data_IF_690354108095
#
_entry.id   IF_690354108095
#
_cell.length_a   1.000
_cell.length_b   1.000
_cell.length_c   1.000
_cell.angle_alpha   90.00
_cell.angle_beta   90.00
_cell.angle_gamma   90.00
#
_symmetry.space_group_name_H-M   'P 1'
#
loop_
_entity.id
_entity.type
_entity.pdbx_description
1 polymer ?
#
# COMPACT_ATOMS: atom_id res chain seq x y z
N UNK A 1 -13.02 -9.93 -4.81
CA UNK A 1 -12.17 -9.46 -4.20
C UNK A 1 -11.77 -7.55 -5.01
N UNK A 2 -11.14 -7.87 -6.37
CA UNK A 2 -10.73 -7.21 -6.86
C UNK A 2 -11.27 -5.92 -6.84
N UNK A 3 -12.93 -5.63 -7.13
CA UNK A 3 -13.74 -4.83 -7.16
C UNK A 3 -13.55 -3.96 -5.58
N UNK A 4 -13.65 -4.36 -4.56
CA UNK A 4 -13.18 -4.35 -3.39
C UNK A 4 -12.11 -3.48 -3.05
N UNK A 5 -10.88 -3.86 -3.70
CA UNK A 5 -9.40 -3.67 -3.63
C UNK A 5 -9.10 -2.01 -4.70
N UNK A 6 -9.67 -1.84 -5.38
CA UNK A 6 -9.73 -1.08 -6.13
C UNK A 6 -10.68 0.14 -5.75
N UNK A 7 -11.67 -0.20 -5.03
CA UNK A 7 -12.90 0.94 -4.63
C UNK A 7 -12.54 1.01 -2.62
N UNK A 8 -11.31 0.05 -2.14
CA UNK A 8 -11.32 0.31 -1.08
C UNK A 8 -10.72 1.64 -0.69
N UNK A 9 -11.01 2.23 0.20
CA UNK A 9 -10.03 3.56 0.94
C UNK A 9 -8.95 2.48 1.66
N UNK A 10 -7.72 3.16 1.17
CA UNK A 10 -6.40 2.38 2.51
C UNK A 10 -5.74 2.84 3.71
N UNK A 11 -6.99 3.84 3.86
CA UNK A 11 -6.55 5.10 5.29
C UNK A 11 -5.64 6.41 4.71
N UNK A 12 -5.46 6.66 2.97
CA UNK A 12 -4.36 7.49 2.74
C UNK A 12 -4.83 8.21 1.46
N UNK A 13 -4.77 9.59 1.03
CA UNK A 13 -5.00 10.15 0.01
C UNK A 13 -3.99 9.79 -0.93
N UNK A 14 -4.44 9.14 -2.30
CA UNK A 14 -2.93 9.06 -3.33
C UNK A 14 -3.70 9.47 -4.23
N UNK A 15 -4.30 9.91 -5.20
CA UNK A 15 -5.01 10.11 -6.45
C UNK A 15 -4.07 11.58 -7.11
N UNK A 16 -3.86 12.47 -6.56
CA UNK A 16 -2.90 13.70 -6.83
C UNK A 16 -1.60 13.73 -6.66
N UNK A 17 -1.14 12.47 -6.31
CA UNK A 17 0.37 12.02 -5.72
C UNK A 17 1.51 11.70 -7.00
N UNK A 18 2.33 11.99 -7.19
CA UNK A 18 3.34 12.02 -8.00
C UNK A 18 4.18 11.32 -6.94
N UNK A 19 5.30 10.37 -7.47
CA UNK A 19 7.08 10.01 -6.32
C UNK A 19 7.74 9.53 -7.28
N UNK A 20 8.92 9.35 -7.18
CA UNK A 20 10.25 8.73 -7.71
C UNK A 20 10.65 8.72 -6.60
N UNK A 21 11.72 7.55 -7.25
CA UNK A 21 12.93 7.30 -6.50
C UNK A 21 14.52 7.56 -6.53
N UNK A 22 14.86 8.08 -5.73
CA UNK A 22 16.29 8.70 -5.45
C UNK A 22 17.67 7.58 -4.89
N UNK A 23 17.40 6.81 -5.51
CA UNK A 23 18.46 6.05 -4.25
C UNK A 23 19.35 6.25 -5.64
N UNK A 24 20.96 6.24 -4.42
CA UNK A 24 22.27 6.27 -4.86
C UNK A 24 22.42 7.97 -5.54
N UNK A 25 21.74 8.58 -5.01
CA UNK A 25 21.91 10.19 -5.25
C UNK A 25 22.46 11.13 -3.82
N UNK A 26 23.03 11.96 -4.13
CA UNK A 26 23.86 12.08 -3.33
C UNK A 26 22.31 12.89 -2.53
N UNK A 27 22.19 12.72 -1.12
CA UNK A 27 21.01 13.82 0.01
C UNK A 27 21.31 14.98 -0.36
N UNK A 28 22.56 15.87 -0.64
CA UNK A 28 22.64 16.97 -0.23
C UNK A 28 21.67 17.85 -1.11
N UNK A 29 21.31 17.15 -2.22
CA UNK A 29 20.98 17.54 -3.49
C UNK A 29 19.05 17.99 -3.30
N UNK A 30 18.56 16.68 -2.16
CA UNK A 30 17.58 16.40 -2.10
C UNK A 30 17.03 18.04 -1.70
N UNK A 31 16.90 18.64 -0.98
CA UNK A 31 16.47 20.22 -0.37
C UNK A 31 16.65 21.11 -1.51
N UNK A 32 17.66 21.16 -2.66
CA UNK A 32 17.48 22.03 -3.67
C UNK A 32 16.22 21.17 -4.90
N UNK A 33 16.25 20.29 -5.43
CA UNK A 33 15.31 19.50 -5.59
C UNK A 33 13.97 19.67 -4.96
N UNK A 34 13.50 20.17 -3.72
CA UNK A 34 12.27 19.93 -3.16
C UNK A 34 11.83 21.62 -3.49
N UNK A 35 13.05 22.43 -3.26
CA UNK A 35 12.79 24.05 -3.56
C UNK A 35 12.74 24.44 -5.23
N UNK A 36 13.33 23.88 -5.43
CA UNK A 36 12.84 23.81 -7.19
C UNK A 36 11.52 23.18 -7.52
N UNK A 37 11.37 22.44 -7.08
CA UNK A 37 9.64 21.74 -7.63
C UNK A 37 9.05 22.67 -6.94
N UNK A 38 9.18 23.14 -5.69
CA UNK A 38 7.88 23.85 -4.84
C UNK A 38 7.58 25.23 -5.76
N UNK A 39 8.57 25.93 -7.12
CA UNK A 39 7.92 26.98 -7.60
C UNK A 39 7.92 26.45 -9.28
N UNK A 40 7.49 25.05 -9.19
CA UNK A 40 6.74 24.41 -10.61
C UNK A 40 5.17 24.63 -10.14
N UNK A 41 4.71 25.55 -11.01
CA UNK A 41 3.25 25.62 -11.17
C UNK A 41 2.30 24.26 -11.58
N UNK A 42 1.21 23.88 -10.00
CA UNK A 42 0.97 23.16 -10.24
C UNK A 42 1.67 21.65 -8.97
N UNK A 43 2.78 21.96 -8.62
CA UNK A 43 3.21 21.28 -7.37
C UNK A 43 2.25 21.90 -6.47
N UNK A 44 1.71 21.60 -5.26
CA UNK A 44 1.64 21.94 -4.00
C UNK A 44 2.13 21.40 -2.66
N UNK A 45 2.77 20.84 -2.58
CA UNK A 45 3.97 19.60 -1.59
C UNK A 45 4.87 18.85 -2.16
N UNK A 46 5.82 18.86 -1.81
CA UNK A 46 7.09 17.74 -1.97
C UNK A 46 7.56 17.25 -0.54
N UNK A 47 7.38 15.94 -0.28
CA UNK A 47 7.94 15.37 1.23
C UNK A 47 8.52 14.00 0.70
N UNK A 48 9.56 13.72 1.62
CA UNK A 48 10.62 12.45 1.60
C UNK A 48 10.12 11.25 2.50
N UNK A 49 10.31 10.33 1.97
CA UNK A 49 10.81 9.12 2.88
C UNK A 49 11.37 8.25 2.52
N UNK A 50 11.84 6.96 3.93
CA UNK A 50 12.39 5.74 3.47
C UNK A 50 11.53 4.98 2.75
N UNK A 51 10.09 4.87 2.69
CA UNK A 51 9.09 4.50 2.39
C UNK A 51 7.93 4.99 1.97
N UNK A 52 6.91 4.43 0.88
CA UNK A 52 5.46 4.87 0.83
C UNK A 52 4.38 3.51 1.08
N UNK A 53 3.78 4.40 1.92
CA UNK A 53 1.91 3.35 2.15
C UNK A 53 2.26 2.16 1.22
N UNK A 54 2.39 2.07 -0.03
CA UNK A 54 2.19 0.83 -1.26
C UNK A 54 3.15 -0.02 -1.02
N UNK A 55 4.32 0.41 -0.67
CA UNK A 55 5.69 -0.50 -0.76
C UNK A 55 6.22 -1.32 0.62
N UNK A 56 7.18 -2.07 0.92
CA UNK A 56 7.74 -2.40 1.58
C UNK A 56 7.56 -1.56 3.06
N UNK A 57 7.54 -2.59 4.02
CA UNK A 57 7.84 -1.94 5.58
C UNK A 57 9.13 -2.94 6.18
N UNK A 58 10.02 -2.08 6.65
CA UNK A 58 10.76 -3.05 7.74
C UNK A 58 9.81 -3.90 8.94
N UNK A 59 10.40 -4.73 9.17
CA UNK A 59 10.21 -5.71 10.57
C UNK A 59 10.61 -5.81 12.31
N UNK A 60 10.43 -4.79 12.81
CA UNK A 60 11.49 -4.26 13.88
C UNK A 60 10.16 -4.95 15.02
N UNK A 61 11.15 -5.05 16.40
CA UNK A 61 10.38 -5.30 17.75
C UNK A 61 10.16 -4.24 18.42
N UNK A 62 9.36 -3.92 19.02
CA UNK A 62 9.20 -2.85 20.49
C UNK A 62 9.77 -3.37 21.77
N UNK A 63 10.53 -3.04 22.17
CA UNK A 63 11.44 -3.65 23.01
C UNK A 63 10.99 -2.76 24.36
N UNK A 64 11.55 -3.25 26.09
CA UNK A 64 10.65 -3.06 27.09
C UNK A 64 12.14 -2.02 27.57
N UNK A 65 11.46 -0.61 27.67
CA UNK A 65 12.68 0.46 28.16
C UNK A 65 13.09 -0.01 29.48
N UNK A 66 14.78 0.23 29.99
CA UNK A 66 15.34 -0.06 30.82
C UNK A 66 15.19 -1.32 31.40
N UNK A 67 14.89 -2.54 30.32
CA UNK A 67 14.59 -3.59 30.65
C UNK A 67 16.11 -4.44 29.89
N UNK A 68 16.15 -5.61 29.72
CA UNK A 68 17.11 -6.76 28.92
C UNK A 68 16.89 -7.12 27.66
N UNK A 69 16.79 -6.19 27.14
CA UNK A 69 16.10 -6.37 25.44
C UNK A 69 14.90 -7.10 25.75
N UNK A 70 14.18 -7.50 26.32
CA UNK A 70 13.05 -7.99 26.35
C UNK A 70 11.89 -7.61 25.12
N UNK A 71 11.51 -8.29 24.18
CA UNK A 71 11.04 -8.12 22.91
C UNK A 71 9.47 -8.05 23.37
N UNK A 72 8.28 -6.98 22.97
CA UNK A 72 7.15 -7.33 23.37
C UNK A 72 6.58 -8.14 22.19
N UNK A 73 6.35 -7.07 21.34
CA UNK A 73 5.75 -7.13 19.84
C UNK A 73 6.32 -6.60 18.67
N UNK A 74 6.08 -7.46 17.84
CA UNK A 74 6.58 -7.36 16.06
C UNK A 74 5.72 -5.86 15.59
N UNK A 75 6.67 -4.79 15.27
CA UNK A 75 6.13 -3.84 14.27
C UNK A 75 6.51 -3.68 12.49
N UNK A 76 5.88 -2.81 11.89
CA UNK A 76 5.51 -2.99 10.97
C UNK A 76 6.87 -1.09 10.72
N UNK A 77 7.97 -1.03 10.60
CA UNK A 77 8.35 -0.07 10.51
C UNK A 77 9.03 0.34 9.40
N UNK A 78 8.30 2.06 9.25
CA UNK A 78 8.57 2.32 7.47
C UNK A 78 9.55 3.59 7.32
N UNK A 79 10.22 3.65 8.61
CA UNK A 79 11.30 4.39 9.23
C UNK A 79 11.63 5.72 8.89
N UNK A 80 12.19 6.97 8.22
CA UNK A 80 11.86 7.67 8.37
C UNK A 80 11.15 8.58 7.58
N UNK A 81 10.47 9.73 7.61
CA UNK A 81 9.72 10.83 6.72
C UNK A 81 9.46 11.87 7.33
N UNK A 82 9.34 13.43 6.27
CA UNK A 82 9.49 14.73 6.90
C UNK A 82 7.72 14.53 6.94
N UNK A 83 8.08 15.88 8.28
CA UNK A 83 6.80 16.11 8.87
C UNK A 83 5.72 16.19 7.96
N UNK A 84 5.81 16.69 7.05
CA UNK A 84 4.42 17.03 6.49
C UNK A 84 3.96 16.01 5.74
N UNK A 85 4.58 14.94 5.46
CA UNK A 85 4.26 13.53 4.96
C UNK A 85 2.87 13.40 5.47
N UNK A 86 2.57 13.00 6.18
CA UNK A 86 0.88 12.36 6.56
C UNK A 86 0.39 13.80 6.37
N UNK A 87 0.23 14.83 6.61
CA UNK A 87 -0.74 15.58 6.11
C UNK A 87 -0.79 15.82 4.71
N UNK A 88 0.69 15.39 3.98
CA UNK A 88 0.11 15.49 2.49
C UNK A 88 -0.20 14.39 1.95
N UNK A 89 -0.40 13.02 2.94
CA UNK A 89 -1.07 11.55 2.62
C UNK A 89 -2.56 11.43 3.28
N UNK A 90 -2.83 12.94 3.90
CA UNK A 90 -4.17 12.90 4.60
C UNK A 90 -4.22 11.46 5.58
N UNK A 91 -3.44 11.36 6.11
CA UNK A 91 -3.31 10.24 7.66
C UNK A 91 -3.89 11.33 8.78
N UNK A 92 -4.89 11.40 9.47
CA UNK A 92 -5.12 11.66 10.89
C UNK A 92 -4.67 11.21 11.71
N UNK A 93 -4.05 12.38 12.83
CA UNK A 93 -3.54 11.94 13.94
C UNK A 93 -4.86 11.99 14.84
N UNK A 94 -5.24 10.77 15.87
CA UNK A 94 -6.12 10.63 16.78
C UNK A 94 -5.61 11.30 18.00
N UNK A 95 -4.11 11.32 18.60
CA UNK A 95 -3.61 12.13 19.75
C UNK A 95 -2.08 12.29 19.31
N UNK A 96 -2.01 13.57 19.58
CA UNK A 96 -0.86 14.57 19.62
C UNK A 96 -0.49 14.91 17.63
N UNK A 97 0.85 14.52 17.57
CA UNK A 97 1.44 15.56 16.42
C UNK A 97 2.32 14.23 15.63
N UNK A 98 3.05 14.76 14.50
CA UNK A 98 3.78 14.35 13.54
C UNK A 98 5.18 13.77 14.62
N UNK A 99 6.24 13.62 14.45
CA UNK A 99 7.53 13.66 14.91
C UNK A 99 8.34 14.63 14.38
N UNK A 100 9.17 15.82 15.64
CA UNK A 100 9.72 16.70 14.87
C UNK A 100 11.08 17.14 15.00
N UNK A 101 11.59 15.53 15.84
CA UNK A 101 13.20 15.51 15.26
C UNK A 101 13.45 13.90 15.97
N UNK A 102 15.04 13.49 15.96
CA UNK A 102 15.24 12.26 16.00
C UNK A 102 14.52 11.44 17.14
N UNK A 103 14.25 11.93 18.58
CA UNK A 103 14.18 10.97 19.24
C UNK A 103 12.72 11.09 19.53
N UNK A 104 11.92 11.25 18.90
CA UNK A 104 10.20 11.37 18.96
C UNK A 104 10.07 10.29 17.71
N UNK A 105 8.80 9.36 18.00
CA UNK A 105 8.21 8.89 17.49
C UNK A 105 6.50 8.79 17.12
N UNK A 106 6.20 8.47 15.73
CA UNK A 106 4.56 8.51 16.02
C UNK A 106 4.21 7.11 15.98
N UNK A 107 3.37 6.72 16.10
CA UNK A 107 2.71 5.03 16.16
C UNK A 107 1.26 5.11 15.73
N UNK A 108 0.86 3.58 15.46
CA UNK A 108 -0.45 3.82 14.70
C UNK A 108 -1.58 3.61 16.29
N UNK A 109 -2.53 3.43 16.05
CA UNK A 109 -3.87 2.72 16.75
C UNK A 109 -3.58 1.48 16.88
N UNK A 110 -3.33 0.75 16.04
CA UNK A 110 -3.25 -0.84 16.09
C UNK A 110 -1.83 -0.62 17.06
N UNK A 111 -0.74 0.23 17.22
CA UNK A 111 0.20 -0.28 18.18
C UNK A 111 -0.03 -0.08 19.62
N UNK A 112 -0.58 1.09 19.62
CA UNK A 112 -0.99 1.30 20.98
C UNK A 112 -2.02 0.20 21.82
N UNK A 113 -2.85 0.00 21.11
CA UNK A 113 -3.91 -1.17 21.71
C UNK A 113 -2.80 -2.38 21.87
N UNK A 114 -1.92 -3.01 20.80
CA UNK A 114 -0.58 -4.00 21.08
C UNK A 114 -0.26 -3.32 22.33
N UNK A 115 0.03 -2.87 22.89
CA UNK A 115 0.98 -2.33 23.76
C UNK A 115 0.60 -2.19 25.26
N UNK A 116 -0.83 -2.05 25.10
CA UNK A 116 -1.81 -2.22 26.26
C UNK A 116 -2.06 -3.65 26.78
N UNK A 117 -1.52 -4.38 26.22
CA UNK A 117 -1.20 -5.81 26.30
C UNK A 117 0.08 -5.69 27.50
N UNK A 118 0.88 -5.26 27.53
CA UNK A 118 2.04 -5.29 28.37
C UNK A 118 2.30 -3.96 29.17
N UNK A 119 1.85 -2.71 29.40
CA UNK A 119 1.97 -1.84 29.77
C UNK A 119 0.50 -0.88 29.90
N UNK A 120 -0.02 -0.25 31.01
CA UNK A 120 -0.84 0.75 30.91
C UNK A 120 -1.00 1.80 30.44
N UNK A 121 -1.55 2.08 29.06
CA UNK A 121 -1.43 3.15 28.32
C UNK A 121 -2.97 3.76 28.72
N UNK A 122 -3.41 3.91 29.23
CA UNK A 122 -5.16 3.86 29.69
C UNK A 122 -5.07 5.65 29.92
N UNK A 123 -4.07 6.12 30.04
CA UNK A 123 -3.83 7.75 30.30
C UNK A 123 -3.42 8.24 29.12
N UNK A 124 -3.48 7.71 28.04
CA UNK A 124 -2.77 8.43 26.48
C UNK A 124 -1.33 7.67 26.29
N UNK A 125 -1.56 7.61 25.18
CA UNK A 125 0.24 6.99 24.35
C UNK A 125 1.23 8.48 24.46
N UNK A 126 0.38 9.41 23.78
CA UNK A 126 1.87 10.84 23.91
C UNK A 126 2.82 11.15 25.57
N UNK A 127 3.62 11.26 24.92
CA UNK A 127 4.73 11.36 25.74
C UNK A 127 5.34 9.58 26.69
N UNK A 128 5.14 8.57 26.35
CA UNK A 128 4.83 7.45 26.68
C UNK A 128 6.58 7.16 26.21
N UNK A 129 7.30 6.52 26.27
CA UNK A 129 9.05 5.66 25.85
C UNK A 129 8.41 4.55 25.29
N UNK A 130 9.19 4.30 24.57
CA UNK A 130 9.50 2.89 23.98
C UNK A 130 10.67 2.61 23.36
N UNK A 131 11.60 2.01 23.14
CA UNK A 131 12.62 1.26 22.19
C UNK A 131 12.11 0.44 21.65
N UNK A 132 12.87 0.51 19.96
CA UNK A 132 12.82 -0.07 18.63
C UNK A 132 14.25 -1.23 18.39
N UNK A 133 13.85 -2.07 17.87
CA UNK A 133 15.29 -2.80 17.62
C UNK A 133 15.39 -2.35 16.31
N UNK A 134 17.00 -2.00 16.14
CA UNK A 134 17.89 -1.26 15.02
C UNK A 134 18.36 0.03 15.22
N UNK A 135 16.59 0.73 15.90
CA UNK A 135 17.06 1.83 15.72
C UNK A 135 17.79 2.32 17.64
N UNK A 136 17.19 0.90 18.30
CA UNK A 136 18.16 1.24 20.00
C UNK A 136 19.01 0.36 19.88
N UNK A 137 20.63 0.87 20.38
CA UNK A 137 22.07 0.11 20.68
C UNK A 137 21.34 -0.46 22.17
N UNK A 138 21.30 0.56 22.51
CA UNK A 138 20.80 0.01 24.26
C UNK A 138 19.31 0.11 24.51
N UNK A 139 18.84 -0.73 25.79
CA UNK A 139 16.95 -0.49 26.60
C UNK A 139 17.21 0.93 26.51
N UNK A 140 18.04 1.74 27.18
CA UNK A 140 17.66 3.07 27.17
C UNK A 140 18.06 4.22 26.26
N UNK A 141 18.34 3.69 25.36
CA UNK A 141 17.80 4.60 23.66
C UNK A 141 16.61 4.27 23.62
N UNK A 142 15.46 5.45 23.98
CA UNK A 142 14.63 5.46 23.97
C UNK A 142 14.03 6.31 23.44
N UNK A 143 12.33 6.34 22.47
CA UNK A 143 12.01 7.08 21.62
C UNK A 143 11.03 7.63 22.35
N UNK A 144 10.21 8.97 22.54
CA UNK A 144 9.13 9.57 22.52
C UNK A 144 8.03 9.83 21.80
N UNK A 145 7.01 9.34 22.29
CA UNK A 145 5.77 9.51 21.85
C UNK A 145 5.10 10.32 21.34
N UNK A 146 5.15 10.70 20.26
CA UNK A 146 4.53 12.34 19.95
C UNK A 146 3.29 12.34 19.50
N UNK A 147 3.20 11.14 18.70
CA UNK A 147 1.38 11.45 18.59
C UNK A 147 1.23 9.96 17.90
N UNK A 148 -0.16 9.43 18.01
CA UNK A 148 -1.30 8.56 17.57
C UNK A 148 -1.66 8.47 16.28
N UNK A 149 -1.64 8.07 15.23
CA UNK A 149 -1.71 7.97 13.82
C UNK A 149 -2.80 7.29 13.74
N UNK A 150 -3.90 7.80 12.54
CA UNK A 150 -5.01 6.22 12.62
C UNK A 150 -4.34 5.37 11.44
N UNK A 151 -4.97 3.92 11.54
CA UNK A 151 -4.35 3.06 11.01
C UNK A 151 -4.87 2.80 9.51
N UNK A 152 -3.55 2.86 8.63
CA UNK A 152 -3.97 3.01 7.12
C UNK A 152 -3.19 1.49 6.65
N UNK A 153 -3.38 1.11 5.12
CA UNK A 153 -2.63 -0.25 5.03
C UNK A 153 -1.26 0.13 4.51
N UNK A 154 -0.45 -0.64 4.91
CA UNK A 154 0.87 -0.66 4.20
C UNK A 154 0.51 -1.63 3.29
N UNK A 155 1.12 -1.84 2.12
CA UNK A 155 1.14 -3.04 1.07
C UNK A 155 -0.33 -3.01 0.76
N UNK A 156 -0.23 -3.54 -0.31
CA UNK A 156 -1.53 -4.22 -1.22
C UNK A 156 -2.85 -5.17 0.04
N UNK A 157 -3.88 -5.34 -0.69
CA UNK A 157 -5.20 -6.26 -0.03
C UNK A 157 -5.05 -7.39 0.48
N UNK A 158 -3.81 -7.92 -0.81
CA UNK A 158 -3.47 -9.45 -0.25
C UNK A 158 -1.97 -9.49 0.28
N UNK A 159 -1.56 -8.52 0.53
CA UNK A 159 -0.21 -8.74 1.02
C UNK A 159 0.22 -7.80 2.18
N UNK A 160 -1.32 -7.35 2.81
CA UNK A 160 -1.70 -6.04 3.85
C UNK A 160 -0.46 -6.47 5.35
N UNK A 161 0.38 -5.71 5.27
CA UNK A 161 1.14 -5.68 6.82
C UNK A 161 0.42 -4.96 7.88
N UNK A 162 -0.37 -6.29 8.98
CA UNK A 162 -1.52 -6.24 9.49
C UNK A 162 -0.49 -5.83 11.10
N UNK A 163 0.56 -5.45 11.52
CA UNK A 163 1.30 -5.32 12.53
C UNK A 163 0.91 -4.22 12.82
N UNK A 164 1.01 -3.85 14.08
CA UNK A 164 1.51 -2.56 14.43
C UNK A 164 2.52 -2.06 13.44
N UNK A 165 2.44 -0.15 13.79
CA UNK A 165 3.45 0.42 12.91
C UNK A 165 3.62 1.76 13.19
N UNK A 166 4.76 2.19 13.18
CA UNK A 166 5.58 3.09 13.71
C UNK A 166 6.26 4.11 12.07
N UNK A 167 6.38 5.33 12.87
CA UNK A 167 7.31 6.05 11.55
C UNK A 167 8.01 7.08 12.79
N UNK A 168 9.45 7.43 11.85
CA UNK A 168 10.35 8.30 12.60
C UNK A 168 10.47 9.58 11.85
N UNK A 169 10.85 10.37 12.53
CA UNK A 169 11.13 11.76 12.06
C UNK A 169 12.44 12.21 10.94
N UNK A 170 12.68 12.17 9.71
CA UNK A 170 13.44 12.29 8.49
C UNK A 170 14.01 13.41 8.65
N UNK A 171 14.67 14.31 8.77
CA UNK A 171 15.38 15.47 8.15
C UNK A 171 16.02 15.70 6.79
N UNK A 172 15.11 16.09 5.92
CA UNK A 172 16.23 16.39 4.78
C UNK A 172 17.55 16.32 4.45
N UNK A 173 18.36 15.55 3.70
CA UNK A 173 20.53 15.82 3.53
C UNK A 173 20.62 15.28 4.92
N UNK A 174 20.03 14.62 5.51
CA UNK A 174 20.65 13.93 6.80
C UNK A 174 20.31 12.13 6.82
N UNK A 175 18.76 12.04 6.74
CA UNK A 175 18.43 10.54 6.84
C UNK A 175 18.42 10.07 5.40
N UNK A 176 18.31 8.57 5.26
CA UNK A 176 18.36 8.03 4.07
C UNK A 176 16.47 8.19 3.83
N UNK A 177 16.22 8.92 2.96
CA UNK A 177 14.88 8.93 2.25
C UNK A 177 15.25 9.04 0.87
N UNK A 178 14.94 7.78 0.32
CA UNK A 178 14.79 7.71 -1.33
C UNK A 178 14.04 7.99 -2.19
N UNK A 179 12.73 8.22 -1.28
CA UNK A 179 11.25 8.50 -2.02
C UNK A 179 11.03 9.77 -1.92
N UNK A 180 10.92 10.10 -3.17
CA UNK A 180 10.04 11.48 -3.37
C UNK A 180 8.32 11.19 -3.41
N UNK A 181 7.79 12.13 -2.53
CA UNK A 181 6.73 11.94 -2.83
C UNK A 181 6.03 13.83 -3.27
N UNK A 182 4.88 14.18 -4.15
CA UNK A 182 5.08 15.20 -4.55
C UNK A 182 3.63 15.41 -4.82
N UNK A 183 2.80 16.16 -4.06
CA UNK A 183 1.71 16.03 -4.62
C UNK A 183 1.14 17.83 -5.51
N UNK A 184 0.76 17.30 -6.57
CA UNK A 184 -0.35 18.12 -7.66
C UNK A 184 -1.35 18.47 -7.33
N UNK A 185 -1.72 19.52 -8.27
CA UNK A 185 -3.28 20.08 -8.15
C UNK A 185 -3.86 19.28 -9.32
N UNK A 186 -3.01 18.32 -10.35
CA UNK A 186 -3.54 17.18 -11.08
C UNK A 186 -2.21 16.52 -11.60
N UNK A 187 -3.44 15.65 -11.97
CA UNK A 187 -1.94 14.42 -12.43
C UNK A 187 -2.58 14.49 -13.80
N UNK A 188 -1.55 14.64 -14.71
CA UNK A 188 -1.74 14.87 -15.91
C UNK A 188 -0.23 14.65 -16.96
N UNK A 189 0.26 14.54 -17.65
CA UNK A 189 1.53 14.27 -18.71
C UNK A 189 2.08 15.46 -18.46
N UNK A 190 2.05 16.45 -18.68
CA UNK A 190 2.99 17.55 -18.92
C UNK A 190 3.07 17.76 -17.40
N UNK A 191 2.42 18.25 -15.65
CA UNK A 191 2.79 18.39 -15.02
C UNK A 191 4.08 16.97 -14.76
N UNK A 192 3.83 15.81 -15.05
CA UNK A 192 5.13 14.34 -15.11
C UNK A 192 6.25 15.47 -15.25
N UNK A 193 6.54 15.05 -17.14
CA UNK A 193 7.12 15.67 -17.78
C UNK A 193 8.37 17.31 -17.00
N UNK A 194 7.04 18.38 -16.35
CA UNK A 194 7.43 19.29 -15.84
C UNK A 194 8.50 18.66 -14.49
N UNK A 195 8.03 18.20 -13.56
CA UNK A 195 8.39 17.40 -12.44
C UNK A 195 9.80 16.58 -13.01
N UNK A 196 9.94 15.70 -13.81
CA UNK A 196 11.27 14.88 -14.45
C UNK A 196 12.39 15.30 -14.81
N UNK A 197 11.70 16.79 -15.80
CA UNK A 197 13.04 17.63 -16.14
C UNK A 197 13.57 18.54 -15.00
N UNK A 198 12.68 19.18 -13.99
CA UNK A 198 13.55 19.47 -12.97
C UNK A 198 14.61 18.68 -11.91
N UNK A 199 13.76 17.40 -11.82
CA UNK A 199 14.78 16.45 -10.94
C UNK A 199 15.88 15.83 -12.03
N UNK A 200 15.82 15.96 -13.24
CA UNK A 200 16.73 15.30 -13.94
C UNK A 200 17.87 16.38 -14.36
N UNK A 201 17.27 17.72 -14.34
CA UNK A 201 18.45 19.05 -14.39
C UNK A 201 19.65 19.13 -13.09
N UNK A 202 19.19 18.02 -11.81
CA UNK A 202 20.01 18.29 -11.15
C UNK A 202 20.81 16.69 -10.66
N UNK A 203 20.39 15.65 -11.57
CA UNK A 203 20.96 14.03 -11.66
C UNK A 203 21.04 14.02 -12.45
N UNK A 204 22.44 13.83 -12.69
CA UNK A 204 23.39 13.93 -14.13
C UNK A 204 23.21 12.38 -14.60
N UNK A 205 23.73 11.15 -13.59
CA UNK A 205 24.22 9.91 -13.53
C UNK A 205 23.40 8.93 -13.58
N UNK A 206 21.97 9.15 -14.08
CA UNK A 206 20.59 8.38 -14.03
C UNK A 206 19.69 8.91 -14.74
N UNK A 207 18.60 8.79 -15.30
CA UNK A 207 17.33 8.55 -15.54
C UNK A 207 16.54 8.80 -14.29
N UNK A 208 15.76 9.62 -14.28
CA UNK A 208 14.58 9.75 -13.63
C UNK A 208 13.03 9.07 -14.16
N UNK A 209 12.91 8.62 -13.48
CA UNK A 209 11.10 8.39 -13.40
C UNK A 209 10.63 9.16 -13.01
N UNK A 210 9.34 9.86 -13.10
CA UNK A 210 8.05 10.04 -12.13
C UNK A 210 6.96 9.03 -12.43
N UNK A 211 6.29 8.51 -11.97
CA UNK A 211 4.82 7.83 -11.54
C UNK A 211 3.74 8.64 -11.03
N UNK A 212 2.64 8.60 -11.30
CA UNK A 212 1.49 8.54 -10.76
C UNK A 212 1.28 7.02 -9.37
N UNK A 213 1.28 7.69 -8.44
CA UNK A 213 0.82 6.68 -7.40
C UNK A 213 -0.18 5.92 -7.59
N UNK A 214 -1.19 6.64 -8.22
CA UNK A 214 -2.65 6.02 -8.43
C UNK A 214 -2.17 4.72 -9.77
N UNK A 215 -1.43 5.07 -10.68
CA UNK A 215 -1.30 3.93 -11.82
C UNK A 215 -0.15 3.13 -10.70
N UNK A 216 0.70 3.44 -9.97
CA UNK A 216 1.36 2.24 -9.43
C UNK A 216 0.57 1.50 -8.65
N UNK A 217 -0.35 2.14 -7.93
CA UNK A 217 -1.81 1.43 -7.08
C UNK A 217 -2.18 0.43 -8.48
N UNK A 218 -2.91 0.47 -9.15
CA UNK A 218 -3.28 -0.09 -10.27
C UNK A 218 -2.27 -1.22 -11.29
N UNK A 219 -1.22 -0.69 -11.33
CA UNK A 219 -0.04 -1.94 -11.22
C UNK A 219 0.13 -3.27 -10.29
N UNK A 220 0.31 -2.57 -9.07
CA UNK A 220 0.18 -3.37 -7.96
C UNK A 220 -0.59 -4.46 -7.94
N UNK A 221 -2.04 -4.39 -8.47
CA UNK A 221 -3.34 -5.49 -8.38
C UNK A 221 -3.35 -5.76 -10.25
N UNK A 222 -2.23 -5.45 -10.80
CA UNK A 222 -2.49 -6.25 -12.25
C UNK A 222 -2.32 -7.72 -12.10
N UNK A 223 -1.44 -8.57 -11.32
CA UNK A 223 -1.06 -9.81 -10.98
C UNK A 223 -3.30 -10.56 -11.10
N UNK A 224 -3.65 -9.80 -9.65
CA UNK A 224 -4.84 -10.34 -9.14
C UNK A 224 -5.88 -10.00 -10.62
N UNK A 225 -6.15 -9.13 -10.82
CA UNK A 225 -6.83 -8.61 -12.28
C UNK A 225 -6.39 -9.99 -13.28
N UNK A 226 -5.42 -10.03 -13.76
CA UNK A 226 -5.07 -10.83 -14.87
C UNK A 226 -5.19 -12.74 -14.40
N UNK A 227 -5.00 -13.37 -13.26
CA UNK A 227 -5.74 -14.27 -12.67
C UNK A 227 -7.05 -14.29 -12.55
N UNK A 228 -8.23 -13.60 -11.98
CA UNK A 228 -9.45 -13.27 -12.34
C UNK A 228 -9.67 -13.70 -13.65
N UNK A 229 -9.26 -12.78 -14.51
CA UNK A 229 -9.60 -12.79 -16.24
C UNK A 229 -9.18 -13.84 -16.73
N UNK A 230 -8.29 -14.66 -16.09
CA UNK A 230 -8.29 -16.28 -16.72
C UNK A 230 -8.40 -17.38 -15.92
N UNK A 231 -9.12 -17.06 -15.01
CA UNK A 231 -10.50 -17.95 -14.07
C UNK A 231 -11.65 -17.53 -14.64
N UNK A 232 -12.22 -16.76 -15.40
CA UNK A 232 -13.36 -16.51 -16.03
C UNK A 232 -13.36 -17.06 -17.07
N UNK A 233 -12.21 -16.81 -17.63
CA UNK A 233 -12.18 -17.34 -19.26
C UNK A 233 -12.35 -18.78 -19.24
N UNK A 234 -11.61 -19.04 -18.58
CA UNK A 234 -11.69 -21.18 -17.76
C UNK A 234 -13.40 -21.38 -17.58
N UNK A 235 -14.29 -21.12 -16.95
CA UNK A 235 -15.40 -20.64 -16.51
C UNK A 235 -16.15 -21.27 -17.42
N UNK A 236 -15.98 -19.70 -18.67
CA UNK A 236 -16.63 -19.55 -19.37
C UNK A 236 -16.67 -21.18 -20.57
N UNK A 237 -15.31 -20.93 -20.97
CA UNK A 237 -14.96 -22.50 -21.73
C UNK A 237 -16.06 -23.75 -21.20
N UNK A 238 -15.77 -24.08 -19.86
CA UNK A 238 -16.25 -25.12 -19.29
C UNK A 238 -17.86 -24.67 -19.77
N UNK A 239 -18.48 -23.93 -19.21
CA UNK A 239 -19.85 -24.00 -19.42
C UNK A 239 -20.00 -24.04 -20.60
N UNK A 240 -19.40 -23.37 -22.24
CA UNK A 240 -19.34 -23.64 -23.67
C UNK A 240 -19.61 -25.47 -23.72
N UNK A 241 -18.39 -26.10 -23.33
CA UNK A 241 -18.11 -27.56 -23.58
C UNK A 241 -19.59 -28.49 -23.21
N UNK A 242 -19.87 -27.69 -21.47
CA UNK A 242 -21.28 -28.30 -21.08
C UNK A 242 -22.31 -28.52 -21.70
N UNK A 243 -22.27 -26.89 -22.29
CA UNK A 243 -23.59 -26.81 -22.99
C UNK A 243 -23.53 -27.36 -23.93
N UNK A 244 -22.12 -27.69 -25.27
CA UNK A 244 -22.32 -28.72 -26.36
C UNK A 244 -22.66 -30.34 -25.94
N UNK A 245 -22.05 -30.60 -24.75
CA UNK A 245 -22.29 -31.74 -24.23
C UNK A 245 -23.49 -32.00 -24.40
N UNK A 246 -24.73 -31.18 -23.06
CA UNK A 246 -25.82 -31.43 -23.40
C UNK A 246 -26.79 -31.45 -24.61
N UNK A 247 -26.63 -30.31 -25.22
CA UNK A 247 -27.02 -30.71 -26.44
C UNK A 247 -26.35 -31.81 -27.95
N UNK A 248 -26.00 -32.14 -27.57
CA UNK A 248 -25.39 -33.75 -27.91
C UNK A 248 -26.18 -34.69 -27.72
N UNK A 249 -26.20 -34.83 -25.97
CA UNK A 249 -26.98 -35.87 -25.15
C UNK A 249 -28.61 -35.56 -25.44
N UNK A 250 -29.17 -34.16 -25.50
CA UNK A 250 -30.35 -33.94 -26.17
C UNK A 250 -30.56 -34.62 -27.05
N UNK A 251 -30.01 -34.45 -28.44
CA UNK A 251 -29.72 -34.73 -29.55
C UNK A 251 -30.01 -36.31 -29.71
N UNK A 252 -28.81 -37.18 -29.05
CA UNK A 252 -28.87 -39.20 -29.41
C UNK A 252 -30.43 -39.14 -28.76
N UNK A 253 -30.63 -38.98 -27.42
CA UNK A 253 -32.07 -39.33 -26.33
C UNK A 253 -32.86 -39.16 -27.59
N UNK A 254 -33.26 -38.06 -28.32
CA UNK A 254 -34.70 -37.77 -29.32
C UNK A 254 -34.27 -38.56 -30.18
N UNK A 255 -33.24 -39.11 -30.87
CA UNK A 255 -33.40 -39.85 -32.16
C UNK A 255 -33.14 -41.11 -30.74
N UNK A 256 -33.38 -41.71 -30.61
CA UNK A 256 -33.66 -42.77 -29.89
C UNK A 256 -34.24 -43.20 -29.25
N UNK A 257 -35.48 -42.20 -28.37
CA UNK A 257 -37.06 -41.92 -28.56
C UNK A 257 -37.53 -41.72 -30.01
N UNK A 258 -37.47 -41.22 -30.46
CA UNK A 258 -37.93 -41.04 -32.35
C UNK A 258 -37.98 -42.53 -32.74
N UNK A 259 -36.71 -43.29 -32.87
CA UNK A 259 -37.00 -44.71 -33.41
C UNK A 259 -37.96 -45.65 -32.48
N UNK A 260 -37.68 -45.72 -31.21
CA UNK A 260 -38.84 -46.62 -30.34
C UNK A 260 -40.17 -46.33 -30.61
N UNK A 261 -40.00 -44.86 -30.67
CA UNK A 261 -42.34 -44.52 -30.88
C UNK A 261 -42.29 -44.65 -32.54
N UNK A 262 -41.31 -44.54 -33.19
CA UNK A 262 -41.26 -45.62 -34.79
C UNK A 262 -42.32 -47.03 -34.50
N UNK A 263 -41.08 -47.66 -33.50
CA UNK A 263 -41.45 -48.99 -33.17
C UNK A 263 -42.57 -49.49 -32.88
N UNK A 264 -43.09 -48.58 -32.08
CA UNK A 264 -44.44 -48.92 -31.19
C UNK A 264 -45.52 -48.54 -31.90
N UNK A 265 -45.20 -47.71 -32.99
CA UNK A 265 -46.70 -47.34 -33.97
C UNK A 265 -46.55 -48.24 -35.13
N UNK A 266 -45.44 -48.74 -35.56
CA UNK A 266 -45.81 -49.79 -36.42
C UNK A 266 -46.08 -51.25 -35.70
N UNK A 267 -46.47 -51.55 -34.22
CA UNK A 267 -46.91 -52.65 -33.44
C UNK A 267 -48.28 -52.13 -33.38
N UNK A 268 -48.90 -51.03 -33.64
CA UNK A 268 -50.23 -51.16 -33.28
C UNK A 268 -50.52 -49.89 -31.94
N UNK A 269 -49.53 -49.17 -31.51
CA UNK A 269 -49.75 -48.53 -29.76
C UNK A 269 -50.24 -46.95 -30.84
N UNK A 270 -51.63 -47.12 -29.96
CA UNK A 270 -52.03 -45.80 -30.22
C UNK A 270 -51.29 -44.65 -29.19
N UNK A 271 -50.92 -43.32 -29.73
CA UNK A 271 -51.00 -42.27 -29.24
C UNK A 271 -51.84 -41.41 -28.09
N UNK A 272 -51.64 -42.11 -26.89
CA UNK A 272 -52.35 -41.10 -25.80
C UNK A 272 -52.00 -39.57 -25.60
#
# INVERSE_FOLDING_TARGET
>A
QYDKAVNDKPGYEYNDLLWTVLTGTDNGLHQGIIDELKTVSGVMDVQMSYSLPLDYSSGNNVLLPGGDFTELFHIADQYEGTEGLFEMLEIPFVEGRYPQNASEIAVSESFVKKMMEFQDWSDGAVGKQIAVTEHSQTPDEVFTVSGVYKDYRINTLTNQDMRASVKFFGEVGKAHMPFMAIKVSEVNTEIIQKVEEVIQSRIENREVEVKSYKDSMREAYSGERRMRNTVLAGCIISILIALFGLIGYIRDESQRRSKEMAVRKINGATVR
#
